data_IF_779844936689
#
_entry.id   IF_779844936689
#
_cell.length_a   1.000
_cell.length_b   1.000
_cell.length_c   1.000
_cell.angle_alpha   90.00
_cell.angle_beta   90.00
_cell.angle_gamma   90.00
#
_symmetry.space_group_name_H-M   'P 1'
#
loop_
_entity.id
_entity.type
_entity.pdbx_description
1 polymer ?
#
# COMPACT_ATOMS: atom_id res chain seq x y z
N UNK A 1 -8.57 10.85 22.76
CA UNK A 1 -8.26 11.70 21.56
C UNK A 1 -6.91 10.59 21.41
N UNK A 2 -6.51 10.24 20.24
CA UNK A 2 -5.39 9.85 19.91
C UNK A 2 -4.38 10.99 19.58
N UNK A 3 -2.90 10.42 19.57
CA UNK A 3 -1.83 11.78 19.46
C UNK A 3 -0.71 10.50 18.94
N UNK A 4 -0.09 10.77 17.95
CA UNK A 4 0.84 10.69 16.85
C UNK A 4 2.32 10.10 18.37
N UNK A 5 2.53 8.99 17.86
CA UNK A 5 3.56 8.45 18.87
C UNK A 5 4.99 9.38 18.90
N UNK A 6 5.79 9.85 19.58
CA UNK A 6 6.23 10.75 19.78
C UNK A 6 7.50 10.48 18.78
N UNK A 7 8.15 11.44 17.95
CA UNK A 7 9.39 11.01 16.65
C UNK A 7 9.37 10.02 15.66
N UNK A 8 7.55 9.37 16.03
CA UNK A 8 6.98 8.36 14.46
C UNK A 8 7.45 8.87 13.06
N UNK A 9 7.97 8.55 12.22
CA UNK A 9 8.04 8.73 10.91
C UNK A 9 7.45 7.67 10.42
N UNK A 10 8.44 6.55 10.04
CA UNK A 10 8.02 5.27 9.62
C UNK A 10 8.26 4.35 11.17
N UNK A 11 7.74 3.02 10.76
CA UNK A 11 8.11 1.77 11.34
C UNK A 11 7.91 0.52 10.63
N UNK A 12 8.94 -0.31 10.34
CA UNK A 12 8.48 -1.93 10.56
C UNK A 12 7.85 -2.30 11.26
N UNK A 13 6.86 -3.29 10.78
CA UNK A 13 5.75 -3.85 11.33
C UNK A 13 6.34 -5.66 11.07
N UNK A 14 6.89 -6.54 11.90
CA UNK A 14 6.98 -7.44 11.05
C UNK A 14 5.47 -8.81 11.47
N UNK A 15 5.50 -9.78 10.52
CA UNK A 15 4.15 -10.46 10.25
C UNK A 15 3.15 -9.68 10.42
N UNK A 16 3.05 -8.20 9.54
CA UNK A 16 1.46 -7.54 9.36
C UNK A 16 1.00 -8.65 8.92
N UNK A 17 0.71 -9.41 8.27
CA UNK A 17 -0.02 -10.72 7.95
C UNK A 17 0.36 -12.03 8.51
N UNK A 18 -0.75 -12.51 8.56
CA UNK A 18 -0.30 -14.09 8.95
C UNK A 18 -0.15 -14.81 7.03
N UNK A 19 0.38 -16.43 7.37
CA UNK A 19 0.44 -17.01 6.18
C UNK A 19 -0.39 -17.04 5.20
N UNK A 20 -2.01 -17.74 6.20
CA UNK A 20 -3.50 -17.17 5.35
C UNK A 20 -3.70 -16.29 4.32
N UNK A 21 -3.41 -14.89 5.30
CA UNK A 21 -3.72 -14.02 4.64
C UNK A 21 -2.52 -13.49 3.18
N UNK A 22 -1.00 -14.02 3.67
CA UNK A 22 -0.44 -13.94 2.47
C UNK A 22 -0.71 -14.47 1.54
N UNK A 23 -1.16 -16.33 1.74
CA UNK A 23 -1.93 -16.88 0.35
C UNK A 23 -3.05 -16.62 -0.15
N UNK A 24 -3.67 -16.19 0.10
CA UNK A 24 -4.97 -15.17 0.28
C UNK A 24 -4.70 -14.23 -1.44
N UNK A 25 -3.45 -12.98 -0.27
CA UNK A 25 -2.98 -11.89 -1.75
C UNK A 25 -2.49 -12.26 -2.86
N UNK A 26 -1.73 -13.22 -2.33
CA UNK A 26 -0.13 -13.90 -3.65
C UNK A 26 -1.43 -14.16 -4.46
N UNK A 27 -2.16 -14.87 -4.32
CA UNK A 27 -3.21 -15.89 -5.52
C UNK A 27 -4.25 -14.94 -5.80
N UNK A 28 -4.82 -14.30 -5.37
CA UNK A 28 -5.58 -13.11 -5.64
C UNK A 28 -5.16 -12.23 -6.35
N UNK A 29 -3.84 -11.55 -6.64
CA UNK A 29 -3.13 -10.45 -7.52
C UNK A 29 -2.67 -11.44 -8.23
N UNK A 30 -2.02 -12.43 -8.24
CA UNK A 30 -2.00 -13.31 -9.67
C UNK A 30 -3.22 -13.84 -9.95
N UNK A 31 -4.25 -13.78 -9.90
CA UNK A 31 -5.28 -14.19 -10.88
C UNK A 31 -5.80 -13.08 -11.67
N UNK A 32 -6.06 -11.71 -11.14
CA UNK A 32 -6.39 -10.50 -11.24
C UNK A 32 -4.92 -9.92 -12.55
N UNK A 33 -3.65 -10.08 -12.31
CA UNK A 33 -2.35 -9.46 -12.62
C UNK A 33 -2.93 -10.40 -14.30
N UNK A 34 -2.40 -11.84 -14.45
CA UNK A 34 -3.14 -12.52 -15.45
C UNK A 34 -4.46 -12.45 -16.35
N UNK A 35 -5.83 -11.67 -15.68
CA UNK A 35 -6.68 -11.34 -16.11
C UNK A 35 -6.36 -10.07 -16.99
N UNK A 36 -5.85 -9.47 -16.30
CA UNK A 36 -5.97 -7.87 -17.11
C UNK A 36 -5.19 -8.23 -18.66
N UNK A 37 -3.98 -8.80 -18.35
CA UNK A 37 -2.71 -9.90 -19.71
C UNK A 37 -4.20 -9.88 -20.76
N UNK A 38 -5.17 -11.00 -20.45
CA UNK A 38 -6.14 -11.35 -21.33
C UNK A 38 -7.65 -10.80 -21.43
N UNK A 39 -7.91 -9.99 -20.56
CA UNK A 39 -8.73 -8.96 -21.16
C UNK A 39 -8.69 -7.71 -21.73
N UNK A 40 -7.45 -7.13 -22.31
CA UNK A 40 -7.23 -6.33 -22.89
C UNK A 40 -7.10 -4.77 -22.20
N UNK A 41 -7.63 -4.74 -20.62
CA UNK A 41 -7.90 -3.61 -20.30
C UNK A 41 -6.42 -3.13 -19.76
N UNK A 42 -6.42 -1.90 -20.83
CA UNK A 42 -5.08 -0.85 -20.54
C UNK A 42 -5.16 -0.35 -19.80
N UNK A 43 -6.17 0.13 -19.04
CA UNK A 43 -6.94 0.91 -17.96
C UNK A 43 -5.63 0.85 -16.51
N UNK A 44 -6.08 -0.27 -16.74
CA UNK A 44 -5.16 -1.21 -15.15
C UNK A 44 -3.95 -1.28 -15.23
N UNK A 45 -2.93 -1.24 -16.69
CA UNK A 45 -1.84 -1.00 -16.85
C UNK A 45 -1.16 -0.22 -17.22
N UNK A 46 0.43 -0.59 -16.49
CA UNK A 46 1.42 0.53 -17.13
C UNK A 46 1.97 0.49 -18.25
N UNK A 47 1.81 1.40 -19.50
CA UNK A 47 2.32 0.94 -20.94
C UNK A 47 3.91 0.22 -20.87
N UNK A 48 4.63 1.00 -20.16
CA UNK A 48 5.77 1.03 -20.07
C UNK A 48 6.49 -0.39 -19.22
N UNK A 49 5.76 -0.47 -18.28
CA UNK A 49 6.22 -1.90 -17.65
C UNK A 49 5.65 -3.12 -17.24
N UNK A 50 4.35 -2.85 -17.93
CA UNK A 50 3.28 -3.89 -17.57
C UNK A 50 2.68 -4.15 -16.28
N UNK A 51 3.42 -3.08 -15.29
CA UNK A 51 2.66 -3.48 -13.97
C UNK A 51 1.00 -3.58 -14.55
N UNK A 52 0.36 -3.92 -13.65
CA UNK A 52 -1.24 -3.95 -12.75
C UNK A 52 -1.26 -3.00 -12.01
N UNK A 53 -2.15 -2.60 -11.86
CA UNK A 53 -2.81 -1.80 -10.40
C UNK A 53 -4.14 -1.78 -10.31
N UNK A 54 -4.45 -1.88 -8.99
CA UNK A 54 -6.10 -1.32 -8.69
C UNK A 54 -6.66 -0.72 -7.58
N UNK A 55 -7.20 0.57 -7.92
CA UNK A 55 -7.99 1.50 -6.85
C UNK A 55 -8.77 0.90 -6.15
N UNK A 56 -9.43 1.20 -4.76
CA UNK A 56 -10.45 0.74 -4.35
C UNK A 56 -10.67 -0.84 -4.60
N UNK A 57 -10.13 -1.60 -4.57
CA UNK A 57 -10.52 -2.88 -4.27
C UNK A 57 -11.15 -3.72 -3.61
N UNK A 58 -12.28 -4.00 -3.38
CA UNK A 58 -13.01 -5.15 -2.27
C UNK A 58 -12.28 -5.49 -1.61
N UNK A 59 -11.12 -6.50 -1.66
CA UNK A 59 -10.44 -7.75 -1.00
C UNK A 59 -9.40 -6.52 -0.40
N UNK A 60 -8.69 -5.64 -1.03
CA UNK A 60 -7.46 -4.65 -0.13
C UNK A 60 -8.46 -3.91 0.44
N UNK A 61 -9.98 -2.93 0.39
CA UNK A 61 -9.76 -2.34 1.00
C UNK A 61 -10.91 -3.16 2.28
N UNK A 62 -11.40 -4.61 2.11
CA UNK A 62 -11.91 -5.18 3.41
C UNK A 62 -10.73 -5.07 4.35
N UNK A 63 -9.22 -5.50 3.82
CA UNK A 63 -8.13 -5.23 4.75
C UNK A 63 -7.49 -4.46 5.08
N UNK A 64 -8.26 -3.13 4.43
CA UNK A 64 -8.43 -1.34 5.28
C UNK A 64 -9.04 -1.49 6.67
N UNK A 65 -10.17 -2.24 6.36
CA UNK A 65 -11.02 -2.04 7.88
C UNK A 65 -10.50 -3.21 8.89
N UNK A 66 -10.04 -4.38 8.46
CA UNK A 66 -9.56 -5.10 9.50
C UNK A 66 -8.12 -5.01 9.93
N UNK A 67 -7.42 -3.86 9.56
CA UNK A 67 -6.23 -3.65 10.10
C UNK A 67 -5.99 -2.04 10.64
N UNK A 68 -7.54 -1.33 10.45
CA UNK A 68 -7.17 -0.20 10.93
C UNK A 68 -6.69 -0.11 12.60
N UNK A 69 -7.51 -1.02 13.52
CA UNK A 69 -6.56 -1.07 14.84
C UNK A 69 -5.52 -1.26 15.27
N UNK A 70 -5.09 -1.82 14.34
CA UNK A 70 -3.12 -2.38 14.28
C UNK A 70 -2.65 -1.33 14.05
N UNK A 71 -3.38 -0.48 12.69
CA UNK A 71 -2.51 0.81 12.57
C UNK A 71 -2.53 1.69 13.54
N UNK A 72 -3.71 2.01 14.13
CA UNK A 72 -4.29 3.01 15.50
C UNK A 72 -2.82 2.45 16.68
N UNK A 73 -2.90 1.03 16.79
CA UNK A 73 -1.82 0.70 17.75
C UNK A 73 -0.59 1.38 17.52
N UNK A 74 -0.07 1.16 16.37
CA UNK A 74 1.34 1.64 16.00
C UNK A 74 1.45 2.66 15.93
N UNK A 75 0.82 3.67 15.49
CA UNK A 75 0.81 5.32 15.09
C UNK A 75 0.17 5.84 16.47
N UNK A 76 -1.08 5.72 16.84
CA UNK A 76 -1.40 6.45 18.14
C UNK A 76 -2.14 6.77 17.78
N UNK A 77 -2.50 7.31 16.62
CA UNK A 77 -3.53 8.29 15.96
C UNK A 77 -5.36 7.27 16.07
N UNK A 78 -6.56 7.98 15.97
CA UNK A 78 -7.48 7.58 15.92
C UNK A 78 -7.71 7.72 14.14
N UNK A 79 -7.48 6.72 13.35
CA UNK A 79 -7.96 6.93 12.14
C UNK A 79 -9.04 6.45 11.47
N UNK A 80 -8.96 7.08 10.25
CA UNK A 80 -10.47 6.88 9.43
C UNK A 80 -10.00 6.64 8.21
N UNK A 81 -10.33 4.97 7.85
CA UNK A 81 -9.90 4.31 6.37
C UNK A 81 -10.30 5.60 5.23
N UNK A 82 -9.27 5.52 3.61
CA UNK A 82 -9.28 6.34 2.70
C UNK A 82 -9.55 5.47 1.05
N UNK A 83 -8.78 4.71 1.56
CA UNK A 83 -8.32 3.46 -0.13
C UNK A 83 -7.31 2.67 0.46
N UNK A 84 -7.94 1.52 -0.66
CA UNK A 84 -6.73 0.20 -0.25
C UNK A 84 -6.27 0.41 -2.16
N UNK A 85 -5.15 0.09 -2.27
CA UNK A 85 -4.22 0.44 -3.64
C UNK A 85 -3.38 -0.55 -3.73
N UNK A 86 -3.57 -1.69 -4.90
CA UNK A 86 -2.58 -2.96 -4.90
C UNK A 86 -1.81 -2.79 -6.09
N UNK A 87 -0.64 -3.38 -6.56
CA UNK A 87 -0.15 -3.04 -7.85
C UNK A 87 1.45 -4.45 -7.88
N UNK A 88 0.85 -5.03 -8.94
CA UNK A 88 1.79 -6.43 -9.47
C UNK A 88 2.62 -5.65 -10.03
N UNK A 89 4.31 -5.11 -9.74
CA UNK A 89 5.61 -4.60 -10.72
C UNK A 89 5.81 -5.80 -11.05
N UNK A 90 7.05 -5.27 -12.33
CA UNK A 90 7.42 -6.04 -13.47
C UNK A 90 8.54 -5.57 -13.51
N UNK A 91 9.23 -6.20 -14.39
CA UNK A 91 11.04 -5.98 -14.48
C UNK A 91 10.82 -4.46 -15.44
N UNK A 92 11.91 -3.93 -14.94
CA UNK A 92 12.26 -2.22 -15.35
C UNK A 92 11.35 -1.63 -14.31
N UNK A 93 10.16 -1.44 -13.51
CA UNK A 93 9.38 -0.91 -12.84
C UNK A 93 10.09 0.13 -11.62
N UNK A 94 9.62 1.24 -11.37
CA UNK A 94 10.47 2.29 -10.39
C UNK A 94 9.52 3.19 -10.04
N UNK A 95 9.40 2.97 -8.83
CA UNK A 95 8.73 4.24 -8.10
C UNK A 95 9.74 5.40 -8.19
N UNK A 96 9.42 6.76 -8.10
CA UNK A 96 10.26 7.32 -8.06
C UNK A 96 9.77 7.86 -6.64
N UNK A 97 10.92 9.07 -6.50
CA UNK A 97 11.15 9.59 -5.24
C UNK A 97 10.06 10.57 -5.49
N UNK A 98 8.80 10.39 -4.28
CA UNK A 98 7.57 11.23 -3.95
C UNK A 98 7.48 11.15 -2.17
N UNK A 99 6.52 12.08 -2.13
CA UNK A 99 5.52 11.99 -0.66
C UNK A 99 4.13 11.72 -1.60
N UNK A 100 3.50 11.42 -0.49
CA UNK A 100 1.71 10.86 -0.95
C UNK A 100 1.37 12.40 -0.92
N UNK A 101 -0.02 12.07 -1.28
CA UNK A 101 -1.29 12.94 -1.52
C UNK A 101 -2.03 13.04 -0.17
N UNK A 102 -2.50 14.10 0.37
CA UNK A 102 -3.45 13.86 1.79
C UNK A 102 -3.98 12.82 1.93
N UNK A 103 -4.90 12.29 0.98
CA UNK A 103 -5.70 10.76 1.22
C UNK A 103 -4.43 9.77 1.62
N UNK A 104 -3.27 10.04 2.04
CA UNK A 104 -2.35 9.31 2.60
C UNK A 104 -1.46 9.58 3.37
N UNK A 105 -2.07 10.97 4.28
CA UNK A 105 -1.59 10.80 5.80
C UNK A 105 -0.53 10.12 6.06
N UNK A 106 -1.37 8.58 6.56
CA UNK A 106 -1.17 7.94 7.30
C UNK A 106 -0.99 6.44 6.51
N UNK A 107 0.06 5.40 5.89
CA UNK A 107 0.39 4.49 4.89
C UNK A 107 0.53 3.24 5.78
N UNK A 108 0.36 2.67 5.63
CA UNK A 108 1.33 1.08 5.01
C UNK A 108 1.28 0.47 3.86
N UNK A 109 2.38 -0.08 3.60
CA UNK A 109 2.39 -0.61 2.73
C UNK A 109 3.21 -1.82 2.68
N UNK A 110 2.52 -2.84 2.34
CA UNK A 110 2.58 -4.19 3.12
C UNK A 110 3.09 -5.60 1.49
N UNK A 111 3.93 -6.00 1.79
CA UNK A 111 5.08 -6.53 1.47
C UNK A 111 4.32 -8.29 0.81
N UNK A 112 3.51 -8.47 -0.76
CA UNK A 112 3.25 -10.05 -0.99
C UNK A 112 3.94 -10.98 -0.95
N UNK A 113 4.58 -10.79 -1.51
CA UNK A 113 5.78 -11.77 -2.63
C UNK A 113 6.52 -10.97 -3.91
N UNK A 114 7.90 -11.95 -4.09
CA UNK A 114 7.94 -11.57 -5.09
C UNK A 114 9.16 -12.63 -5.62
N UNK A 115 9.19 -12.63 -7.09
CA UNK A 115 10.46 -13.64 -7.60
C UNK A 115 11.78 -13.00 -7.22
N UNK A 116 12.13 -12.10 -7.06
CA UNK A 116 12.94 -11.53 -6.36
C UNK A 116 13.21 -11.40 -4.80
N UNK A 117 14.51 -12.02 -4.43
CA UNK A 117 14.36 -11.93 -2.69
C UNK A 117 14.73 -10.48 -2.09
N UNK A 118 15.23 -9.85 -3.00
CA UNK A 118 15.14 -8.15 -2.45
C UNK A 118 15.26 -7.10 -3.55
N UNK A 119 14.41 -6.22 -3.29
CA UNK A 119 13.64 -4.75 -3.52
C UNK A 119 13.34 -3.87 -2.30
N UNK A 120 14.61 -3.17 -2.07
CA UNK A 120 14.16 -2.13 -0.96
C UNK A 120 12.80 -0.74 -1.68
N UNK A 121 12.65 -0.68 -0.65
CA UNK A 121 11.86 0.50 -0.46
C UNK A 121 12.95 1.75 0.48
N UNK A 122 13.07 2.59 -0.18
CA UNK A 122 13.55 3.70 0.29
C UNK A 122 12.79 4.46 1.55
N UNK A 123 13.33 5.21 2.26
CA UNK A 123 12.66 5.72 3.04
C UNK A 123 13.11 7.05 4.14
N UNK A 124 13.20 8.31 3.36
CA UNK A 124 14.07 9.61 4.23
C UNK A 124 15.49 9.16 3.35
N UNK A 125 15.52 8.17 2.70
CA UNK A 125 16.99 7.99 2.34
C UNK A 125 17.89 6.56 2.71
N UNK A 126 17.05 5.87 3.80
CA UNK A 126 17.36 4.50 4.85
C UNK A 126 16.96 3.65 3.99
N UNK A 127 17.13 2.38 3.00
CA UNK A 127 16.99 1.61 3.12
C UNK A 127 16.33 0.27 4.13
N UNK A 128 15.01 -0.29 3.01
CA UNK A 128 14.12 -0.87 3.85
C UNK A 128 13.91 -1.85 3.07
N UNK A 129 14.09 -3.78 3.69
CA UNK A 129 13.91 -4.83 3.14
C UNK A 129 12.84 -5.59 3.66
N UNK A 130 11.87 -5.76 2.87
CA UNK A 130 10.51 -5.81 3.81
C UNK A 130 10.30 -7.87 2.91
N UNK A 131 9.97 -8.32 3.85
CA UNK A 131 9.66 -10.10 3.48
C UNK A 131 8.26 -9.92 3.19
N UNK A 132 8.27 -11.61 2.65
CA UNK A 132 6.44 -11.78 2.09
C UNK A 132 5.33 -11.78 4.09
N UNK A 133 4.39 -10.98 4.32
CA UNK A 133 3.78 -10.58 5.38
C UNK A 133 4.36 -9.37 6.39
N UNK A 134 5.89 -8.62 5.79
CA UNK A 134 6.05 -7.62 6.58
C UNK A 134 5.37 -6.62 6.03
N UNK A 135 5.74 -5.42 6.79
CA UNK A 135 4.92 -3.96 6.51
C UNK A 135 5.92 -2.81 6.61
N UNK A 136 5.77 -1.85 6.19
CA UNK A 136 6.50 -0.57 6.44
C UNK A 136 4.80 0.41 6.87
N UNK A 137 4.81 1.05 7.85
CA UNK A 137 4.00 1.93 8.33
C UNK A 137 4.61 3.25 8.14
N UNK A 138 4.10 4.66 7.49
CA UNK A 138 4.39 5.57 7.23
C UNK A 138 3.82 6.86 7.35
N UNK A 139 4.75 8.09 7.59
CA UNK A 139 3.21 9.13 7.42
C UNK A 139 3.97 9.86 5.86
N UNK A 140 3.27 9.60 5.26
CA UNK A 140 3.04 9.44 3.80
C UNK A 140 3.14 10.67 3.15
N UNK A 141 2.77 12.39 3.59
CA UNK A 141 2.59 13.55 3.33
C UNK A 141 3.77 13.73 3.99
N UNK A 142 4.54 13.04 4.48
CA UNK A 142 5.95 13.77 5.06
C UNK A 142 6.92 13.01 4.88
N UNK A 143 7.42 11.60 4.50
CA UNK A 143 8.32 10.76 4.40
C UNK A 143 8.08 10.59 2.73
N UNK A 144 9.85 10.82 2.30
CA UNK A 144 10.16 11.06 0.97
C UNK A 144 10.14 9.52 0.59
N UNK A 145 10.03 8.97 0.07
CA UNK A 145 9.56 7.39 -0.59
C UNK A 145 10.29 7.13 -1.44
N UNK A 146 10.91 6.22 -1.97
CA UNK A 146 10.62 5.32 -3.48
C UNK A 146 11.45 4.27 -3.54
N UNK A 147 11.48 3.43 -5.11
CA UNK A 147 12.64 2.25 -5.41
C UNK A 147 13.16 2.65 -6.54
N UNK A 148 14.10 2.04 -6.35
CA UNK A 148 14.79 2.10 -7.66
C UNK A 148 14.44 0.73 -8.63
N UNK A 149 14.83 0.35 -9.88
CA UNK A 149 14.62 0.09 -11.08
C UNK A 149 14.63 -1.67 -10.15
N UNK A 150 13.22 -1.91 -10.63
CA UNK A 150 13.30 -3.76 -10.41
C UNK A 150 13.83 -4.51 -11.98
N UNK A 151 14.63 -5.70 -11.13
CA UNK A 151 15.19 -6.57 -11.90
C UNK A 151 14.96 -8.37 -11.91
N UNK A 152 13.75 -8.14 -11.21
CA UNK A 152 12.73 -9.42 -10.97
C UNK A 152 11.56 -9.55 -12.04
N UNK A 153 10.97 -10.55 -11.96
CA UNK A 153 9.85 -10.83 -12.59
C UNK A 153 8.56 -10.23 -12.35
N UNK A 154 8.79 -10.15 -11.50
CA UNK A 154 7.29 -9.36 -10.62
C UNK A 154 7.82 -9.65 -9.03
N UNK A 155 6.27 -8.59 -8.58
CA UNK A 155 6.60 -7.95 -6.93
C UNK A 155 5.04 -7.60 -6.84
N UNK A 156 4.57 -8.41 -5.99
CA UNK A 156 2.92 -8.11 -5.47
C UNK A 156 3.21 -7.07 -4.29
N UNK A 157 2.56 -5.77 -3.91
CA UNK A 157 2.12 -5.13 -3.08
C UNK A 157 0.46 -4.49 -2.72
N UNK A 158 0.21 -4.61 -1.49
CA UNK A 158 -1.01 -4.19 -1.26
C UNK A 158 -0.25 -2.57 -0.65
N UNK A 159 -1.47 -1.68 -0.72
CA UNK A 159 -0.97 -0.20 0.52
C UNK A 159 -2.55 0.30 1.08
N UNK A 160 -2.70 0.51 2.49
CA UNK A 160 -4.04 1.11 2.78
C UNK A 160 -3.35 1.90 3.14
N UNK A 161 -4.40 3.05 3.02
CA UNK A 161 -3.98 4.63 3.59
C UNK A 161 -5.47 5.13 4.38
N UNK A 162 -4.72 6.05 5.26
CA UNK A 162 -6.00 6.63 6.39
C UNK A 162 -5.23 8.02 6.48
N UNK A 163 -5.89 8.64 6.80
CA UNK A 163 -5.95 9.90 7.88
C UNK A 163 -6.70 10.07 8.89
N UNK A 164 -5.36 10.73 10.05
CA UNK A 164 -6.31 10.98 11.49
C UNK A 164 -7.57 11.74 11.45
N UNK A 165 -8.48 11.17 12.63
CA UNK A 165 -9.69 11.63 12.35
C UNK A 165 -10.00 13.24 13.19
N UNK A 166 -8.74 13.29 13.64
CA UNK A 166 -8.79 14.50 14.68
C UNK A 166 -7.75 15.58 13.82
N UNK A 167 -7.23 14.99 12.45
CA UNK A 167 -5.89 15.45 11.57
C UNK A 167 -6.71 16.53 10.71
N UNK A 168 -5.61 17.41 10.16
CA UNK A 168 -6.25 18.29 8.94
C UNK A 168 -7.08 17.76 7.96
N UNK A 169 -6.87 16.55 7.54
CA UNK A 169 -7.27 16.07 6.77
C UNK A 169 -8.47 14.52 7.01
N UNK A 170 -9.00 14.85 8.32
CA UNK A 170 -9.80 14.51 8.11
C UNK A 170 -11.54 14.12 7.41
N UNK A 171 -11.43 15.41 6.60
CA UNK A 171 -12.55 15.09 5.76
C UNK A 171 -12.09 14.28 4.71
N UNK A 172 -11.44 13.58 4.23
CA UNK A 172 -10.72 12.64 3.46
C UNK A 172 -10.91 11.52 4.07
N UNK A 173 -12.05 11.14 4.61
CA UNK A 173 -12.45 9.54 4.63
C UNK A 173 -12.79 8.81 3.40
N UNK A 174 -12.95 7.51 3.44
CA UNK A 174 -13.05 6.94 1.93
C UNK A 174 -12.38 7.73 0.89
N UNK A 175 -11.50 8.61 0.75
CA UNK A 175 -11.13 9.57 -0.22
C UNK A 175 -12.36 10.63 -0.79
N UNK A 176 -13.18 11.17 -0.20
CA UNK A 176 -14.00 11.83 -0.68
C UNK A 176 -15.32 10.84 -1.66
N UNK A 177 -15.26 9.39 -1.31
CA UNK A 177 -16.10 8.89 -1.98
C UNK A 177 -17.57 8.50 -0.88
N UNK A 178 -18.71 8.04 -1.47
CA UNK A 178 -19.60 7.90 -0.58
C UNK A 178 -19.71 6.19 0.29
N UNK A 179 -18.64 5.68 -0.14
CA UNK A 179 -18.34 3.96 0.36
C UNK A 179 -17.44 3.75 -0.11
N UNK A 180 -16.34 3.09 1.03
CA UNK A 180 -15.35 2.11 -0.26
C UNK A 180 -15.88 0.97 -0.31
N UNK A 181 -15.00 0.51 -1.63
CA UNK A 181 -15.40 -0.84 -2.88
C UNK A 181 -15.84 0.74 -4.09
N UNK A 182 -16.36 1.83 -3.72
CA UNK A 182 -16.84 2.53 -5.53
C UNK A 182 -15.43 3.10 -5.36
N UNK A 183 -15.54 3.75 -7.37
CA UNK A 183 -14.98 4.04 -7.79
C UNK A 183 -14.86 5.75 -7.75
N UNK A 184 -13.80 6.41 -7.61
CA UNK A 184 -13.74 7.70 -7.41
C UNK A 184 -14.23 8.33 -8.82
N UNK A 185 -15.30 9.04 -8.74
CA UNK A 185 -15.73 9.98 -9.91
C UNK A 185 -14.79 11.38 -11.01
#
# INVERSE_FOLDING_TARGET
MGKLKKDFKYKIVKNFLNEDEINIFKNYLNIKHRSNFNSFDEAQMSPSTNDSYWYGDHLVETMLLIKTKKMEEETGLELSPTYGYSRVYTYGAVLNKHKDRPACEVSVTVMVGSSKEEWPIYMDGTEINLKPGDAAIYLGCEVEHWREEFKGDWHMQFFLHYVDKNGPFSNLEFDGRPLLGMLKN
#
